data_IF_816173514744
#
_entry.id   IF_816173514744
#
_cell.length_a   1.000
_cell.length_b   1.000
_cell.length_c   1.000
_cell.angle_alpha   90.00
_cell.angle_beta   90.00
_cell.angle_gamma   90.00
#
_symmetry.space_group_name_H-M   'P 1'
#
loop_
_entity.id
_entity.type
_entity.pdbx_description
1 polymer ?
#
# COMPACT_ATOMS: atom_id res chain seq x y z
N UNK A 1 14.45 -14.31 -15.41
CA UNK A 1 15.38 -14.66 -14.71
C UNK A 1 15.38 -13.71 -13.72
N UNK A 2 15.50 -12.65 -14.24
CA UNK A 2 16.08 -11.19 -12.80
C UNK A 2 14.57 -11.09 -12.37
N UNK A 3 13.70 -11.21 -12.83
CA UNK A 3 12.27 -9.98 -12.26
C UNK A 3 11.39 -11.32 -11.95
N UNK A 4 11.55 -12.95 -11.92
CA UNK A 4 11.03 -13.77 -11.18
C UNK A 4 12.05 -14.08 -9.95
N UNK A 5 12.93 -13.63 -9.99
CA UNK A 5 14.03 -13.75 -9.08
C UNK A 5 13.56 -12.64 -7.83
N UNK A 6 13.27 -11.58 -8.49
CA UNK A 6 12.44 -10.11 -7.70
C UNK A 6 11.24 -10.48 -6.56
N UNK A 7 10.00 -11.21 -7.77
CA UNK A 7 9.15 -11.58 -7.19
C UNK A 7 9.13 -12.42 -5.54
N UNK A 8 10.15 -13.30 -6.30
CA UNK A 8 10.28 -14.44 -4.81
C UNK A 8 11.20 -13.65 -3.95
N UNK A 9 12.02 -12.29 -4.06
CA UNK A 9 12.83 -11.81 -3.00
C UNK A 9 11.90 -11.00 -2.22
N UNK A 10 10.67 -10.72 -2.70
CA UNK A 10 9.60 -9.47 -2.16
C UNK A 10 9.02 -10.74 -1.15
N UNK A 11 9.04 -12.16 -1.52
CA UNK A 11 7.78 -12.62 -0.55
C UNK A 11 9.21 -13.74 0.54
N UNK A 12 10.41 -13.56 0.58
CA UNK A 12 11.16 -13.84 1.89
C UNK A 12 11.27 -13.26 2.48
N UNK A 13 11.07 -13.82 3.65
CA UNK A 13 11.64 -13.12 5.24
C UNK A 13 12.85 -12.72 5.34
N UNK A 14 13.21 -11.45 6.34
CA UNK A 14 14.78 -11.86 6.47
C UNK A 14 15.71 -11.21 5.07
N UNK A 15 14.98 -10.79 3.88
CA UNK A 15 15.96 -10.13 2.89
C UNK A 15 15.30 -8.67 2.42
N UNK A 16 14.43 -8.15 3.17
CA UNK A 16 13.23 -7.31 2.63
C UNK A 16 14.49 -5.71 2.39
N UNK A 17 14.70 -5.66 3.77
CA UNK A 17 15.79 -4.50 3.64
C UNK A 17 16.82 -4.25 2.28
N UNK A 18 17.94 -5.80 2.31
CA UNK A 18 18.84 -5.72 0.79
C UNK A 18 18.00 -5.06 0.11
N UNK A 19 16.65 -6.15 -0.37
CA UNK A 19 15.91 -5.94 -1.86
C UNK A 19 15.58 -4.67 -1.61
N UNK A 20 15.25 -3.67 -0.64
CA UNK A 20 14.96 -2.67 -0.57
C UNK A 20 15.83 -1.76 -1.15
N UNK A 21 17.45 -1.47 -0.30
CA UNK A 21 18.77 -1.49 -0.84
C UNK A 21 18.97 -1.58 -2.55
N UNK A 22 18.80 -3.29 -2.89
CA UNK A 22 18.79 -3.07 -4.46
C UNK A 22 17.94 -2.35 -5.51
N UNK A 23 16.59 -2.37 -5.01
CA UNK A 23 15.95 -1.41 -5.67
C UNK A 23 15.95 0.15 -6.08
N UNK A 24 16.41 0.65 -4.59
CA UNK A 24 16.66 1.51 -5.07
C UNK A 24 18.00 2.23 -5.60
N UNK A 25 19.39 1.61 -5.66
CA UNK A 25 20.58 1.50 -6.45
C UNK A 25 20.12 1.53 -8.00
N UNK A 26 19.35 0.41 -8.12
CA UNK A 26 18.41 0.72 -9.63
C UNK A 26 17.61 1.10 -10.23
N UNK A 27 16.84 2.35 -9.49
CA UNK A 27 15.26 2.73 -9.33
C UNK A 27 15.05 3.18 -10.82
N UNK A 28 15.84 3.90 -11.79
CA UNK A 28 15.57 3.28 -13.12
C UNK A 28 15.09 2.64 -13.43
N UNK A 29 15.42 1.47 -13.43
CA UNK A 29 15.31 -0.21 -14.21
C UNK A 29 14.12 -0.85 -13.38
N UNK A 30 13.83 -0.21 -12.17
CA UNK A 30 13.13 -1.22 -11.63
C UNK A 30 12.07 -0.28 -10.54
N UNK A 31 11.44 0.70 -11.33
CA UNK A 31 10.57 1.23 -10.17
C UNK A 31 8.88 0.96 -10.23
N UNK A 32 8.86 0.06 -11.19
CA UNK A 32 8.10 -0.75 -10.97
C UNK A 32 7.71 -1.61 -9.62
N UNK A 33 9.15 -2.34 -9.05
CA UNK A 33 9.25 -3.11 -8.22
C UNK A 33 9.68 -2.22 -6.62
N UNK A 34 9.77 -1.29 -6.99
CA UNK A 34 9.82 -0.09 -5.84
C UNK A 34 8.58 0.10 -5.27
N UNK A 35 7.52 0.20 -6.47
CA UNK A 35 6.57 0.67 -5.95
C UNK A 35 5.67 -0.42 -5.48
N UNK A 36 6.00 -1.84 -5.86
CA UNK A 36 5.61 -3.13 -5.12
C UNK A 36 6.10 -3.52 -3.81
N UNK A 37 7.53 -2.92 -3.76
CA UNK A 37 7.94 -3.03 -2.06
C UNK A 37 7.34 -2.02 -1.41
N UNK A 38 6.96 -1.20 -1.68
CA UNK A 38 6.44 -0.46 -0.55
C UNK A 38 5.31 -0.62 -0.40
N UNK A 39 4.29 -1.52 -1.13
CA UNK A 39 2.89 -1.72 -0.90
C UNK A 39 3.03 -2.95 0.11
N UNK A 40 4.12 -3.90 -0.40
CA UNK A 40 4.19 -5.35 0.82
C UNK A 40 5.02 -5.47 1.81
N UNK A 41 6.22 -4.58 1.82
CA UNK A 41 6.86 -4.16 2.95
C UNK A 41 7.12 -2.91 3.16
N UNK A 42 6.45 -1.89 3.53
CA UNK A 42 6.57 -0.55 3.83
C UNK A 42 7.72 -0.25 4.72
N UNK A 43 7.91 -0.99 6.03
CA UNK A 43 8.70 -1.02 6.92
C UNK A 43 10.69 -0.83 6.77
N UNK A 44 10.96 -1.79 5.83
CA UNK A 44 11.89 -1.67 5.23
C UNK A 44 12.50 -0.85 4.36
N UNK A 45 11.32 -0.12 3.21
CA UNK A 45 11.51 0.53 2.63
C UNK A 45 11.53 1.70 3.01
N UNK A 46 10.96 2.30 3.93
CA UNK A 46 11.14 3.35 4.48
C UNK A 46 12.58 3.26 5.62
N UNK A 47 12.94 2.31 6.35
CA UNK A 47 13.98 2.63 6.89
C UNK A 47 15.27 2.61 6.02
N UNK A 48 15.29 2.05 4.99
CA UNK A 48 16.57 2.70 3.82
C UNK A 48 16.05 4.01 3.33
N UNK A 49 14.86 4.26 2.99
CA UNK A 49 14.50 5.77 2.54
C UNK A 49 15.39 6.88 3.56
N UNK A 50 15.21 6.31 5.25
CA UNK A 50 15.22 7.45 6.15
C UNK A 50 16.78 7.62 6.45
N UNK A 51 17.88 6.04 5.74
CA UNK A 51 19.25 6.05 6.30
C UNK A 51 19.57 6.68 4.72
N UNK A 52 18.97 6.96 3.86
CA UNK A 52 19.25 7.18 2.66
C UNK A 52 18.92 9.11 2.90
N UNK A 53 18.41 9.65 3.59
CA UNK A 53 17.43 11.07 3.75
C UNK A 53 16.75 11.26 2.40
N UNK A 54 16.24 10.07 1.66
CA UNK A 54 14.90 10.35 0.77
C UNK A 54 13.83 10.57 1.21
N UNK A 55 12.40 10.74 0.08
CA UNK A 55 11.55 11.40 0.73
C UNK A 55 10.81 10.05 -0.50
N UNK A 56 9.70 9.19 -0.07
CA UNK A 56 8.58 8.59 -1.31
C UNK A 56 8.74 9.08 -2.20
N UNK A 57 8.16 10.37 -2.66
CA UNK A 57 8.18 11.58 -3.37
C UNK A 57 9.11 11.23 -4.37
N UNK A 58 10.24 11.69 -4.04
CA UNK A 58 11.48 11.15 -5.09
C UNK A 58 11.87 10.16 -5.65
N UNK A 59 11.13 8.99 -5.18
CA UNK A 59 10.84 8.09 -6.07
C UNK A 59 9.83 8.08 -7.28
N UNK A 60 9.56 9.41 -7.66
CA UNK A 60 8.23 9.31 -8.74
C UNK A 60 7.23 8.26 -8.57
N UNK A 61 7.11 7.76 -7.69
CA UNK A 61 5.83 6.24 -7.57
C UNK A 61 4.67 7.31 -7.82
N UNK A 62 3.78 6.90 -8.47
CA UNK A 62 2.50 7.67 -8.92
C UNK A 62 1.57 6.55 -8.30
N UNK A 63 0.99 7.38 -7.22
CA UNK A 63 -0.50 6.08 -6.19
C UNK A 63 -1.38 5.58 -7.42
N UNK A 64 -1.88 6.55 -8.44
CA UNK A 64 -2.67 6.67 -9.09
C UNK A 64 -2.24 5.85 -10.00
N UNK A 65 -1.23 5.66 -11.03
CA UNK A 65 -0.53 4.90 -11.98
C UNK A 65 -1.05 3.56 -11.49
N UNK A 66 -0.53 3.12 -10.06
CA UNK A 66 -0.35 1.98 -9.36
C UNK A 66 -1.94 1.29 -9.35
N UNK A 67 -2.56 2.17 -9.00
CA UNK A 67 -4.27 2.00 -8.70
C UNK A 67 -4.55 1.15 -10.03
N UNK A 68 -4.57 1.90 -11.37
CA UNK A 68 -4.81 1.53 -12.52
C UNK A 68 -4.28 0.42 -12.71
N UNK A 69 -3.03 0.27 -12.60
CA UNK A 69 -2.53 -0.74 -13.35
C UNK A 69 -2.89 -2.51 -12.37
N UNK A 70 -3.33 -2.09 -11.03
CA UNK A 70 -3.33 -3.12 -10.28
C UNK A 70 -5.15 -3.63 -10.64
N UNK A 71 -5.82 -2.50 -10.76
CA UNK A 71 -7.28 -2.66 -10.26
C UNK A 71 -7.90 -2.32 -9.22
N UNK A 72 -8.79 -1.83 -9.10
CA UNK A 72 -9.22 -1.08 -7.37
C UNK A 72 -9.72 -2.56 -6.44
N UNK A 73 -10.57 -3.35 -7.49
CA UNK A 73 -11.71 -4.38 -6.84
C UNK A 73 -10.14 -5.46 -6.77
N UNK A 74 -8.74 -5.89 -6.93
CA UNK A 74 -7.47 -6.19 -7.19
C UNK A 74 -7.03 -6.18 -5.72
N UNK A 75 -7.07 -4.64 -5.51
CA UNK A 75 -6.39 -4.59 -4.23
C UNK A 75 -7.19 -4.66 -2.74
N UNK A 76 -7.88 -4.46 -2.86
CA UNK A 76 -9.12 -4.76 -2.32
C UNK A 76 -9.53 -6.08 -1.83
N UNK A 77 -9.53 -7.22 -2.75
CA UNK A 77 -9.52 -8.71 -2.21
C UNK A 77 -8.10 -8.90 -2.03
N UNK A 78 -6.99 -8.40 -2.27
CA UNK A 78 -5.73 -8.71 -1.44
C UNK A 78 -4.98 -8.36 -0.14
N UNK A 79 -5.58 -6.88 -0.24
CA UNK A 79 -5.56 -6.85 1.04
C UNK A 79 -6.48 -7.14 2.37
N UNK A 80 -7.66 -7.46 1.63
CA UNK A 80 -8.85 -8.06 2.42
C UNK A 80 -9.44 -6.77 3.06
N UNK A 81 -10.66 -6.38 2.80
CA UNK A 81 -11.77 -5.43 3.94
C UNK A 81 -11.22 -5.29 5.48
N UNK A 82 -11.19 -6.32 6.04
CA UNK A 82 -10.83 -6.30 7.65
C UNK A 82 -9.73 -5.20 7.78
N UNK A 83 -8.50 -5.94 7.01
CA UNK A 83 -6.80 -5.15 7.28
C UNK A 83 -7.47 -3.85 7.08
N UNK A 84 -7.67 -3.42 6.01
CA UNK A 84 -7.62 -1.98 5.32
C UNK A 84 -8.49 -1.11 6.34
N UNK A 85 -9.88 -1.74 6.82
CA UNK A 85 -10.66 -1.29 8.14
C UNK A 85 -10.00 -0.93 9.23
N UNK A 86 -8.84 -1.91 9.59
CA UNK A 86 -8.25 -1.78 10.96
C UNK A 86 -6.62 -0.72 10.66
N UNK A 87 -6.40 -0.48 9.37
CA UNK A 87 -5.56 0.16 8.97
C UNK A 87 -6.22 2.11 9.42
N UNK A 88 -7.05 1.97 8.47
CA UNK A 88 -7.99 2.91 8.29
C UNK A 88 -8.62 3.71 9.88
N UNK A 89 -9.22 2.87 10.88
CA UNK A 89 -9.75 3.22 12.08
C UNK A 89 -11.00 3.77 11.57
N UNK A 90 -11.59 3.13 12.58
CA UNK A 90 -13.51 3.28 12.51
C UNK A 90 -13.54 4.89 12.29
N UNK A 91 -12.98 5.73 12.95
CA UNK A 91 -13.27 7.06 12.85
C UNK A 91 -13.36 8.01 10.78
N UNK A 92 -12.16 7.15 11.02
CA UNK A 92 -12.13 8.11 9.17
C UNK A 92 -12.68 7.20 8.30
N UNK A 93 -13.28 5.93 8.54
CA UNK A 93 -14.29 5.07 7.60
C UNK A 93 -15.87 5.90 8.23
N UNK A 94 -15.88 6.29 9.19
CA UNK A 94 -17.32 7.08 9.45
C UNK A 94 -17.00 8.26 8.86
N UNK A 95 -16.12 9.14 9.04
CA UNK A 95 -16.10 10.83 8.33
C UNK A 95 -16.28 10.23 6.90
N UNK A 96 -16.02 9.25 6.21
CA UNK A 96 -15.44 8.98 4.56
C UNK A 96 -17.27 8.96 4.21
N UNK A 97 -18.06 7.84 5.35
CA UNK A 97 -19.46 7.33 4.73
C UNK A 97 -20.03 8.34 5.29
N UNK A 98 -20.17 9.17 5.97
CA UNK A 98 -20.91 10.66 6.27
C UNK A 98 -20.18 11.80 5.29
N UNK A 99 -19.29 11.94 4.66
CA UNK A 99 -18.98 12.60 4.03
C UNK A 99 -19.65 12.48 2.17
N UNK A 100 -19.99 11.11 2.18
CA UNK A 100 -20.78 10.65 1.02
C UNK A 100 -22.09 10.07 0.83
N UNK A 101 -22.59 9.83 2.44
CA UNK A 101 -23.62 9.54 2.13
C UNK A 101 -25.29 10.26 2.90
N UNK A 102 -24.00 11.19 3.63
CA UNK A 102 -24.85 11.98 4.66
C UNK A 102 -25.05 11.80 6.24
N UNK A 103 -25.11 12.28 7.00
CA UNK A 103 -25.20 11.87 8.62
C UNK A 103 -26.87 10.66 8.37
N UNK A 104 -27.63 11.18 8.47
CA UNK A 104 -28.73 10.50 8.50
C UNK A 104 -29.07 9.49 7.86
N UNK A 105 -28.20 9.21 6.69
CA UNK A 105 -28.12 7.73 5.83
C UNK A 105 -27.06 6.61 6.63
N UNK A 106 -26.06 7.73 7.12
CA UNK A 106 -24.81 6.35 7.72
C UNK A 106 -25.31 6.22 8.66
N UNK A 107 -26.05 6.82 9.71
CA UNK A 107 -26.56 6.44 11.10
C UNK A 107 -28.01 5.07 11.27
N UNK A 108 -28.25 5.30 9.75
CA UNK A 108 -29.23 4.44 9.67
C UNK A 108 -28.83 3.15 9.34
N UNK A 109 -27.67 3.12 8.39
CA UNK A 109 -26.76 1.78 8.45
C UNK A 109 -25.96 1.44 9.47
N UNK A 110 -25.61 2.07 9.88
CA UNK A 110 -25.10 1.64 11.25
C UNK A 110 -26.12 0.95 11.89
N UNK A 111 -27.05 1.50 12.46
CA UNK A 111 -28.24 1.02 13.03
C UNK A 111 -29.09 -0.16 12.98
N UNK A 112 -29.06 -0.19 11.24
CA UNK A 112 -28.71 -1.72 10.64
C UNK A 112 -28.22 -2.93 10.71
N UNK A 113 -27.08 -2.64 10.50
CA UNK A 113 -25.98 -3.31 10.86
C UNK A 113 -25.27 -3.69 12.59
N UNK A 114 -26.01 -3.00 13.33
CA UNK A 114 -25.45 -3.11 15.05
C UNK A 114 -26.78 -4.82 14.98
N UNK A 115 -26.18 -6.03 15.87
CA UNK A 115 -26.81 -7.13 15.93
C UNK A 115 -27.78 -6.41 17.04
#
# INVERSE_FOLDING_TARGET
MVEELLCFLMVTKNREQQLAELLLDRREALTYYLTFMHWMHPQPLEEVLTMRKMTPQELGIDAQALIEACGEDGIIDRLGADRMLARLGPDRVLQALVAQLGKDKTRQLIEQAAP
#
